data_IF_434363784238
#
_entry.id   IF_434363784238
#
_cell.length_a   1.000
_cell.length_b   1.000
_cell.length_c   1.000
_cell.angle_alpha   90.00
_cell.angle_beta   90.00
_cell.angle_gamma   90.00
#
_symmetry.space_group_name_H-M   'P 1'
#
loop_
_entity.id
_entity.type
_entity.pdbx_description
1 polymer ?
#
# COMPACT_ATOMS: atom_id res chain seq x y z
N UNK A 1 -8.36 11.13 -6.77
CA UNK A 1 -8.26 9.49 -5.77
C UNK A 1 -8.40 10.14 -4.02
N UNK A 2 -9.90 9.73 -3.51
CA UNK A 2 -10.28 10.63 -2.45
C UNK A 2 -10.64 9.61 -1.20
N UNK A 3 -10.07 9.23 -0.77
CA UNK A 3 -9.76 8.35 0.63
C UNK A 3 -10.72 8.90 1.88
N UNK A 4 -11.83 8.13 2.63
CA UNK A 4 -12.42 8.72 3.40
C UNK A 4 -11.68 7.76 4.74
N UNK A 5 -11.10 8.09 5.54
CA UNK A 5 -10.32 7.10 7.11
C UNK A 5 -11.53 8.09 8.14
N UNK A 6 -12.58 6.42 8.84
CA UNK A 6 -13.13 6.59 9.76
C UNK A 6 -12.76 6.27 10.92
N UNK A 7 -12.20 7.11 12.04
CA UNK A 7 -11.51 6.47 13.05
C UNK A 7 -12.76 6.91 14.75
N UNK A 8 -11.74 6.50 15.43
CA UNK A 8 -12.97 7.06 17.11
C UNK A 8 -13.68 6.10 17.56
N UNK A 9 -14.50 5.88 18.78
CA UNK A 9 -15.49 4.95 18.83
C UNK A 9 -16.62 5.81 18.79
N UNK A 10 -18.20 5.39 18.62
CA UNK A 10 -19.34 5.61 18.66
C UNK A 10 -19.53 6.05 17.41
N UNK A 11 -19.21 6.27 16.49
CA UNK A 11 -19.44 7.39 15.03
C UNK A 11 -20.56 6.07 14.48
N UNK A 12 -21.37 6.69 13.44
CA UNK A 12 -22.41 6.13 12.99
C UNK A 12 -22.52 6.15 11.54
N UNK A 13 -22.76 5.28 10.46
CA UNK A 13 -22.02 5.79 9.20
C UNK A 13 -23.36 5.00 8.42
N UNK A 14 -24.57 6.19 7.83
CA UNK A 14 -25.71 5.87 7.64
C UNK A 14 -25.72 6.79 6.18
N UNK A 15 -26.78 6.44 5.35
CA UNK A 15 -27.15 7.11 4.24
C UNK A 15 -27.81 7.90 4.38
N UNK A 16 -28.08 9.61 4.25
CA UNK A 16 -29.15 10.56 4.24
C UNK A 16 -28.99 11.20 2.53
N UNK A 17 -30.21 11.19 2.57
CA UNK A 17 -30.25 12.11 0.89
C UNK A 17 -29.49 11.39 0.20
N UNK A 18 -29.82 10.18 -0.08
CA UNK A 18 -28.42 9.59 -0.85
C UNK A 18 -27.11 9.56 -1.11
N UNK A 19 -26.35 10.56 -0.20
CA UNK A 19 -25.11 10.83 0.63
C UNK A 19 -24.36 9.58 2.01
N UNK A 20 -22.95 9.62 1.93
CA UNK A 20 -22.94 8.92 2.52
C UNK A 20 -23.15 9.99 4.12
N UNK A 21 -23.57 9.54 5.19
CA UNK A 21 -23.39 10.35 6.31
C UNK A 21 -22.70 9.86 7.44
N UNK A 22 -21.65 10.84 7.93
CA UNK A 22 -20.90 10.20 8.81
C UNK A 22 -21.72 10.87 10.66
N UNK A 23 -21.86 10.28 11.48
CA UNK A 23 -22.20 11.52 12.70
C UNK A 23 -21.07 10.85 13.54
N UNK A 24 -21.00 12.10 13.95
CA UNK A 24 -19.66 12.06 15.37
C UNK A 24 -20.59 11.77 16.80
N UNK A 25 -19.79 11.60 17.74
CA UNK A 25 -20.53 11.38 18.76
C UNK A 25 -21.06 12.64 19.60
N UNK A 26 -20.17 13.49 19.72
CA UNK A 26 -20.23 14.95 19.43
C UNK A 26 -21.81 15.49 18.74
N UNK A 27 -22.38 14.92 17.54
CA UNK A 27 -23.48 15.17 16.82
C UNK A 27 -23.02 15.93 15.50
N UNK A 28 -21.57 16.66 15.43
CA UNK A 28 -21.43 16.70 14.49
C UNK A 28 -21.71 15.62 13.22
N UNK A 29 -21.89 16.57 12.14
CA UNK A 29 -22.11 15.52 10.59
C UNK A 29 -21.50 15.75 9.38
N UNK A 30 -20.93 15.16 8.89
CA UNK A 30 -20.20 15.21 7.52
C UNK A 30 -21.27 14.24 6.35
N UNK A 31 -21.07 14.74 4.79
CA UNK A 31 -21.89 14.45 4.17
C UNK A 31 -21.17 14.73 2.89
N UNK A 32 -21.11 13.01 2.37
CA UNK A 32 -20.12 13.09 1.12
C UNK A 32 -21.08 12.21 0.16
N UNK A 33 -21.13 12.74 -1.55
CA UNK A 33 -21.92 12.41 -2.46
C UNK A 33 -21.25 10.34 -2.44
N UNK A 34 -21.67 9.66 -2.66
CA UNK A 34 -21.05 8.26 -2.92
C UNK A 34 -20.07 8.03 -4.13
N UNK A 35 -20.04 9.08 -4.90
CA UNK A 35 -19.60 9.28 -6.19
C UNK A 35 -18.44 9.92 -6.21
N UNK A 36 -17.63 10.64 -5.05
CA UNK A 36 -16.80 11.32 -4.51
C UNK A 36 -15.64 10.36 -3.85
N UNK A 37 -16.25 9.01 -3.68
CA UNK A 37 -15.22 8.29 -2.78
C UNK A 37 -14.43 7.05 -3.60
N UNK A 38 -13.39 7.34 -3.32
CA UNK A 38 -12.62 5.84 -4.07
C UNK A 38 -12.47 5.00 -3.21
N UNK A 39 -12.10 4.89 -1.95
CA UNK A 39 -12.24 4.39 -0.68
C UNK A 39 -12.77 4.51 0.35
N UNK A 40 -12.81 3.94 1.53
CA UNK A 40 -13.57 4.33 2.72
C UNK A 40 -12.69 2.92 3.64
N UNK A 41 -12.09 3.69 4.93
CA UNK A 41 -10.92 2.71 5.57
C UNK A 41 -11.74 3.13 7.06
N UNK A 42 -12.49 1.62 7.48
CA UNK A 42 -12.22 1.79 9.07
C UNK A 42 -11.52 1.36 10.02
N UNK A 43 -11.31 2.32 10.58
CA UNK A 43 -9.87 2.16 11.27
C UNK A 43 -10.28 2.09 13.28
N UNK A 44 -11.22 1.93 13.59
CA UNK A 44 -11.67 1.93 14.79
C UNK A 44 -12.67 0.78 15.27
N UNK A 45 -12.43 -0.04 16.47
CA UNK A 45 -13.69 -0.80 17.19
C UNK A 45 -14.33 0.32 17.24
N UNK A 46 -15.80 -0.12 16.94
CA UNK A 46 -17.13 1.00 17.75
C UNK A 46 -17.44 1.46 16.83
N UNK A 47 -17.40 1.48 15.53
CA UNK A 47 -18.08 2.48 14.57
C UNK A 47 -19.05 1.27 13.88
N UNK A 48 -19.98 1.88 13.13
CA UNK A 48 -21.81 1.48 13.13
C UNK A 48 -21.73 1.55 11.60
N UNK A 49 -21.85 1.10 11.00
CA UNK A 49 -22.16 0.67 9.55
C UNK A 49 -23.40 -0.40 8.95
N UNK A 50 -24.34 0.50 8.43
CA UNK A 50 -25.28 -0.16 7.95
C UNK A 50 -25.08 -0.58 6.69
N UNK A 51 -25.87 -1.86 6.45
CA UNK A 51 -25.84 -2.99 4.96
C UNK A 51 -26.44 -1.88 3.99
N UNK A 52 -27.07 -0.38 4.15
CA UNK A 52 -27.87 -0.03 3.29
C UNK A 52 -26.37 0.89 2.45
N UNK A 53 -25.33 1.29 3.75
CA UNK A 53 -24.29 1.96 3.20
C UNK A 53 -23.20 1.08 2.34
N UNK A 54 -23.39 0.22 2.76
CA UNK A 54 -22.14 -0.66 2.26
C UNK A 54 -22.38 -1.13 0.77
N UNK A 55 -24.17 -1.17 0.70
CA UNK A 55 -23.96 -1.82 -0.92
C UNK A 55 -24.14 -0.36 -1.58
N UNK A 56 -24.53 0.81 -0.99
CA UNK A 56 -24.36 1.74 -1.98
C UNK A 56 -22.79 2.68 -2.02
N UNK A 57 -22.32 2.00 -1.54
CA UNK A 57 -20.53 2.08 -1.69
C UNK A 57 -20.15 1.03 -2.40
N UNK A 58 -20.15 -0.47 -2.82
CA UNK A 58 -19.96 -1.62 -3.76
C UNK A 58 -20.82 -0.81 -4.99
N UNK A 59 -22.07 -0.42 -4.96
CA UNK A 59 -22.84 0.36 -6.66
C UNK A 59 -21.39 1.30 -7.20
N UNK A 60 -20.97 1.97 -6.29
CA UNK A 60 -20.15 3.03 -6.85
C UNK A 60 -18.50 2.29 -7.22
N UNK A 61 -18.94 1.24 -6.93
CA UNK A 61 -17.28 0.80 -7.31
C UNK A 61 -15.99 0.81 -6.07
N UNK A 62 -16.59 1.52 -4.84
CA UNK A 62 -15.91 2.03 -3.38
C UNK A 62 -15.59 0.69 -2.84
N UNK A 63 -14.09 0.38 -2.86
CA UNK A 63 -13.81 -0.43 -1.62
C UNK A 63 -13.62 0.22 -0.15
N UNK A 64 -13.96 -1.18 0.42
CA UNK A 64 -14.65 -0.40 1.78
C UNK A 64 -13.01 -1.57 3.06
N UNK A 65 -11.98 -0.50 3.39
CA UNK A 65 -11.06 -1.28 3.96
C UNK A 65 -11.42 -1.40 6.20
N UNK A 66 -11.48 -2.64 6.32
CA UNK A 66 -11.51 -2.75 8.03
C UNK A 66 -9.71 -2.75 8.48
N UNK A 67 -9.81 -2.22 9.10
CA UNK A 67 -8.31 -1.97 9.88
C UNK A 67 -8.19 -2.77 11.51
N UNK A 68 -7.32 -3.56 11.65
CA UNK A 68 -7.28 -3.45 13.54
C UNK A 68 -6.79 -2.62 13.91
N UNK A 69 -6.45 -1.99 15.57
CA UNK A 69 -5.60 -1.31 15.87
C UNK A 69 -4.12 -1.09 15.61
N UNK A 70 -3.28 -1.79 15.30
CA UNK A 70 -2.35 -1.75 14.81
C UNK A 70 -2.16 -0.86 13.22
N UNK A 71 -3.32 -0.77 12.85
CA UNK A 71 -3.64 -0.33 11.21
C UNK A 71 -3.22 -1.36 9.73
N UNK A 72 -3.31 -2.58 10.58
CA UNK A 72 -3.43 -2.96 9.51
C UNK A 72 -4.77 -3.83 8.94
N UNK A 73 -4.64 -3.62 7.17
CA UNK A 73 -5.78 -4.25 7.48
C UNK A 73 -6.20 -5.92 7.38
N UNK A 74 -7.57 -6.16 8.23
CA UNK A 74 -8.03 -7.44 8.50
C UNK A 74 -9.50 -8.14 7.77
N UNK A 75 -10.02 -6.96 6.98
CA UNK A 75 -11.32 -7.24 5.82
C UNK A 75 -11.25 -6.21 4.98
N UNK A 76 -11.97 -6.88 3.55
CA UNK A 76 -12.16 -5.40 2.90
C UNK A 76 -13.34 -6.15 2.15
N UNK A 77 -14.05 -5.49 1.54
CA UNK A 77 -15.56 -5.31 1.48
C UNK A 77 -15.69 -4.54 -0.35
N UNK A 78 -15.34 -5.36 -1.30
CA UNK A 78 -15.37 -4.62 -2.73
C UNK A 78 -16.27 -5.25 -4.03
N UNK A 79 -15.93 -4.60 -5.05
CA UNK A 79 -17.19 -5.54 -5.96
C UNK A 79 -16.67 -6.65 -6.25
N UNK A 80 -17.25 -7.83 -6.73
CA UNK A 80 -16.46 -8.98 -7.52
C UNK A 80 -16.41 -8.72 -8.47
N UNK A 81 -17.05 -7.84 -9.31
CA UNK A 81 -16.75 -7.42 -10.68
C UNK A 81 -15.86 -6.01 -11.04
N UNK A 82 -14.18 -6.37 -10.88
CA UNK A 82 -13.27 -5.34 -11.05
C UNK A 82 -13.02 -5.22 -12.71
N UNK A 83 -13.62 -5.30 -13.32
CA UNK A 83 -12.75 -4.43 -14.88
C UNK A 83 -11.81 -5.64 -15.11
N UNK A 84 -11.78 -6.65 -14.80
CA UNK A 84 -10.58 -7.90 -15.36
C UNK A 84 -11.70 -9.20 -15.86
N UNK A 85 -10.70 -9.26 -17.18
CA UNK A 85 -11.77 -10.45 -17.74
C UNK A 85 -11.72 -11.89 -16.79
N UNK A 86 -12.06 -12.90 -16.83
CA UNK A 86 -11.99 -14.04 -16.91
C UNK A 86 -10.50 -14.60 -17.27
N UNK A 87 -10.40 -13.95 -19.04
CA UNK A 87 -9.01 -14.10 -19.69
C UNK A 87 -7.88 -13.76 -18.84
N UNK A 88 -8.05 -12.22 -17.92
CA UNK A 88 -6.83 -11.97 -17.51
C UNK A 88 -6.81 -12.64 -16.16
N UNK A 89 -7.64 -13.33 -15.67
CA UNK A 89 -6.96 -14.37 -14.13
C UNK A 89 -6.22 -15.40 -14.19
N UNK A 90 -7.15 -16.30 -16.07
CA UNK A 90 -6.53 -17.31 -16.82
C UNK A 90 -5.02 -17.23 -17.19
N UNK A 91 -4.86 -16.26 -17.50
CA UNK A 91 -2.86 -15.63 -17.77
C UNK A 91 -2.41 -15.87 -16.84
N UNK A 92 -2.91 -14.91 -15.31
CA UNK A 92 -2.39 -14.76 -14.03
C UNK A 92 -1.89 -16.05 -14.06
N UNK A 93 -2.80 -17.06 -13.68
CA UNK A 93 -2.73 -18.57 -12.99
C UNK A 93 -1.59 -19.27 -13.58
N UNK A 94 -1.36 -19.10 -15.18
CA UNK A 94 -1.37 -19.98 -16.29
C UNK A 94 0.85 -19.13 -15.92
N UNK A 95 0.99 -18.08 -15.49
CA UNK A 95 1.98 -17.22 -15.61
C UNK A 95 2.65 -17.62 -14.24
N UNK A 96 2.03 -18.04 -13.03
CA UNK A 96 2.47 -18.62 -11.84
C UNK A 96 3.32 -19.73 -12.36
N UNK A 97 2.77 -20.72 -13.38
CA UNK A 97 3.23 -21.80 -13.70
C UNK A 97 4.43 -21.91 -14.49
N UNK A 98 4.91 -20.42 -15.31
CA UNK A 98 6.31 -20.84 -16.40
C UNK A 98 7.42 -19.68 -15.78
N UNK A 99 7.36 -19.86 -17.42
CA UNK A 99 8.19 -18.25 -17.19
C UNK A 99 8.72 -17.40 -16.87
N UNK A 100 7.28 -16.48 -17.31
CA UNK A 100 6.60 -15.63 -17.18
C UNK A 100 6.91 -15.45 -15.81
N UNK A 101 6.62 -16.11 -14.70
CA UNK A 101 6.60 -15.43 -13.02
C UNK A 101 8.14 -14.93 -12.71
N UNK A 102 9.16 -15.49 -13.61
CA UNK A 102 10.44 -14.92 -12.84
C UNK A 102 10.91 -13.72 -13.56
N UNK A 103 10.42 -13.72 -14.62
CA UNK A 103 10.16 -12.20 -15.61
C UNK A 103 9.87 -11.05 -14.74
N UNK A 104 8.33 -11.39 -14.44
CA UNK A 104 7.81 -10.65 -13.90
C UNK A 104 8.15 -10.63 -12.20
N UNK A 105 8.51 -10.93 -11.65
CA UNK A 105 9.18 -11.21 -10.06
C UNK A 105 10.51 -9.85 -10.75
N UNK A 106 11.26 -10.49 -11.15
CA UNK A 106 12.64 -9.77 -11.96
C UNK A 106 12.24 -7.97 -11.85
N UNK A 107 11.37 -8.20 -12.83
CA UNK A 107 10.79 -6.43 -12.76
C UNK A 107 10.24 -5.79 -11.57
N UNK A 108 9.94 -6.29 -11.06
CA UNK A 108 8.87 -5.76 -9.63
C UNK A 108 10.49 -5.48 -8.41
N UNK A 109 11.20 -6.67 -8.44
CA UNK A 109 12.47 -6.16 -7.92
C UNK A 109 13.61 -5.14 -8.71
N UNK A 110 13.58 -5.25 -9.98
CA UNK A 110 14.37 -4.26 -10.18
C UNK A 110 14.06 -2.65 -10.04
N UNK A 111 13.16 -2.88 -9.78
CA UNK A 111 11.68 -1.45 -10.01
C UNK A 111 11.81 -1.10 -8.80
N UNK A 112 11.90 -1.78 -7.80
CA UNK A 112 12.23 -1.22 -6.39
C UNK A 112 13.31 -1.02 -6.02
N UNK A 113 14.15 -1.58 -6.55
CA UNK A 113 15.69 -1.07 -6.16
C UNK A 113 15.82 0.21 -7.28
N UNK A 114 15.53 0.21 -8.50
CA UNK A 114 15.61 1.79 -8.64
C UNK A 114 14.88 2.70 -8.18
N UNK A 115 13.32 2.23 -7.61
CA UNK A 115 13.14 3.52 -7.27
C UNK A 115 13.37 3.80 -5.44
N UNK A 116 13.82 2.65 -4.65
CA UNK A 116 14.60 3.20 -3.65
C UNK A 116 15.97 3.66 -3.57
N UNK A 117 16.82 3.57 -4.88
CA UNK A 117 18.08 4.61 -5.03
C UNK A 117 17.76 5.32 -5.74
N UNK A 118 16.97 5.73 -6.38
CA UNK A 118 16.09 7.05 -6.82
C UNK A 118 16.14 8.09 -6.14
N UNK A 119 15.15 7.45 -4.73
CA UNK A 119 14.94 8.23 -3.29
C UNK A 119 15.39 8.91 -2.63
N UNK A 120 16.92 8.04 -2.63
CA UNK A 120 18.16 7.86 -1.87
C UNK A 120 18.88 9.32 -2.46
N UNK A 121 19.13 9.36 -3.88
CA UNK A 121 19.59 10.13 -4.48
C UNK A 121 18.91 11.55 -4.39
N UNK A 122 18.08 11.50 -4.45
CA UNK A 122 16.96 12.72 -4.50
C UNK A 122 17.34 13.24 -3.15
N UNK A 123 17.35 12.76 -2.34
CA UNK A 123 17.57 13.18 -0.53
C UNK A 123 19.05 13.50 -0.50
N UNK A 124 19.71 12.96 -1.00
CA UNK A 124 21.16 13.21 -1.33
C UNK A 124 22.14 14.86 -1.68
N UNK A 125 20.94 15.08 -2.68
CA UNK A 125 21.05 16.35 -3.37
C UNK A 125 20.29 17.16 -2.61
N UNK A 126 19.47 16.78 -2.19
CA UNK A 126 18.44 18.14 -1.34
C UNK A 126 19.17 18.61 0.06
N UNK A 127 20.29 17.39 0.81
CA UNK A 127 20.07 17.56 1.87
C UNK A 127 21.84 17.72 1.83
N UNK A 128 22.44 17.69 0.75
CA UNK A 128 23.67 17.57 0.51
C UNK A 128 24.52 16.23 1.64
N UNK A 129 24.19 15.40 1.43
CA UNK A 129 24.60 14.13 1.60
C UNK A 129 25.25 12.86 1.56
N UNK A 130 26.42 13.16 0.86
CA UNK A 130 26.87 12.13 -0.16
C UNK A 130 26.84 10.67 -0.22
N UNK A 131 26.88 10.10 1.05
CA UNK A 131 26.35 9.25 1.71
C UNK A 131 25.35 8.25 1.87
N UNK A 132 23.93 8.87 1.17
CA UNK A 132 22.86 8.36 0.47
C UNK A 132 22.79 8.05 -1.06
N UNK A 133 23.52 8.51 -1.75
CA UNK A 133 23.89 8.83 -2.74
C UNK A 133 24.37 7.35 -3.14
N UNK A 134 25.85 7.27 -2.72
CA UNK A 134 26.52 6.27 -2.63
C UNK A 134 25.99 4.27 -1.92
N UNK A 135 24.99 4.27 -1.17
CA UNK A 135 23.84 3.93 -0.70
C UNK A 135 22.98 3.49 -1.81
N UNK A 136 22.41 4.54 -2.56
CA UNK A 136 21.85 4.39 -3.50
C UNK A 136 22.52 3.48 -4.48
N UNK A 137 23.83 3.97 -5.42
CA UNK A 137 24.42 3.35 -6.25
C UNK A 137 24.54 1.75 -5.78
N UNK A 138 25.13 1.10 -4.40
CA UNK A 138 25.27 -0.01 -4.05
C UNK A 138 23.94 -0.62 -4.05
N UNK A 139 22.62 -0.25 -4.03
CA UNK A 139 21.40 -0.67 -4.30
C UNK A 139 21.38 -1.27 -5.86
N UNK A 140 21.72 -0.56 -6.57
CA UNK A 140 21.37 -0.63 -8.09
C UNK A 140 22.40 -2.04 -8.44
N UNK A 141 23.92 -2.35 -7.84
CA UNK A 141 24.38 -3.41 -7.98
C UNK A 141 23.60 -4.79 -7.79
N UNK A 142 22.66 -4.35 -7.11
CA UNK A 142 22.09 -5.82 -6.92
C UNK A 142 20.58 -6.29 -7.79
N UNK A 143 20.61 -5.51 -8.84
CA UNK A 143 19.96 -5.39 -9.98
C UNK A 143 20.58 -6.82 -10.97
N UNK A 144 21.94 -6.63 -11.05
CA UNK A 144 22.55 -7.74 -11.64
C UNK A 144 22.38 -8.99 -10.73
N UNK A 145 22.30 -9.22 -9.58
CA UNK A 145 22.27 -10.43 -8.35
C UNK A 145 21.18 -11.04 -9.18
N UNK A 146 20.01 -10.14 -9.32
CA UNK A 146 18.57 -10.97 -9.65
C UNK A 146 18.46 -11.71 -11.01
N UNK A 147 19.18 -10.81 -12.00
CA UNK A 147 19.27 -11.19 -13.35
C UNK A 147 19.36 -12.87 -13.55
N UNK A 148 17.74 -13.42 -13.83
CA UNK A 148 17.92 -14.93 -14.38
C UNK A 148 17.80 -15.76 -13.75
N UNK A 149 17.94 -14.93 -12.42
CA UNK A 149 17.55 -15.92 -11.03
C UNK A 149 16.12 -16.39 -11.12
N UNK A 150 16.15 -18.12 -11.37
CA UNK A 150 14.90 -18.61 -11.44
C UNK A 150 14.88 -19.71 -9.78
N UNK A 151 15.02 -18.48 -8.74
CA UNK A 151 14.73 -19.08 -7.19
C UNK A 151 14.24 -18.36 -6.71
N UNK A 152 13.12 -18.69 -5.99
CA UNK A 152 12.04 -17.86 -5.28
C UNK A 152 12.85 -17.39 -3.91
N UNK A 153 13.57 -18.04 -2.99
CA UNK A 153 14.27 -18.43 -1.92
C UNK A 153 15.66 -17.12 -1.54
N UNK A 154 16.20 -17.42 -3.13
CA UNK A 154 17.26 -16.93 -3.42
C UNK A 154 16.99 -14.84 -3.60
N UNK A 155 16.06 -15.17 -4.98
CA UNK A 155 15.31 -13.95 -5.06
C UNK A 155 15.17 -13.13 -3.71
N UNK A 156 14.24 -13.64 -2.93
CA UNK A 156 14.18 -13.12 -1.44
C UNK A 156 15.15 -12.63 -0.40
N UNK A 157 16.31 -13.69 -0.85
CA UNK A 157 17.81 -13.48 0.45
C UNK A 157 18.10 -12.09 -0.40
N UNK A 158 18.20 -11.90 -1.78
CA UNK A 158 18.91 -10.49 -2.44
C UNK A 158 18.18 -9.89 -1.75
N UNK A 159 17.02 -9.54 -2.28
CA UNK A 159 15.81 -8.75 -2.28
C UNK A 159 15.97 -8.24 -0.49
N UNK A 160 16.11 -8.73 0.33
CA UNK A 160 15.82 -8.73 1.69
C UNK A 160 17.49 -7.73 2.69
N UNK A 161 18.16 -8.45 2.07
CA UNK A 161 19.76 -7.53 1.96
C UNK A 161 19.92 -6.08 1.01
N UNK A 162 19.30 -6.14 0.18
CA UNK A 162 19.17 -4.55 -0.53
C UNK A 162 18.17 -3.63 0.15
N UNK A 163 17.38 -4.65 0.72
CA UNK A 163 16.33 -3.65 1.72
C UNK A 163 17.00 -3.02 3.24
N UNK A 164 17.57 -3.95 3.63
CA UNK A 164 18.66 -3.69 4.43
C UNK A 164 19.67 -2.14 4.72
N UNK A 165 20.24 -2.64 3.31
CA UNK A 165 20.89 -1.16 2.43
C UNK A 165 19.76 0.25 2.32
N UNK A 166 19.13 -0.14 2.15
CA UNK A 166 17.79 1.10 1.77
C UNK A 166 17.54 1.26 3.53
N UNK A 167 17.23 0.90 4.13
CA UNK A 167 16.74 1.11 5.64
C UNK A 167 17.86 2.04 6.13
N UNK A 168 18.79 1.45 5.92
CA UNK A 168 19.83 2.47 6.51
C UNK A 168 20.30 3.54 6.10
N UNK A 169 19.88 3.66 4.83
CA UNK A 169 19.74 5.27 4.47
C UNK A 169 18.74 5.90 4.52
N UNK A 170 17.69 5.37 4.90
CA UNK A 170 16.66 6.25 5.20
C UNK A 170 16.58 6.67 6.41
N UNK A 171 17.52 5.78 7.76
CA UNK A 171 17.31 6.38 8.77
C UNK A 171 18.43 6.87 9.11
N UNK A 172 19.10 7.67 8.10
CA UNK A 172 19.93 8.97 8.04
C UNK A 172 19.08 9.82 7.34
N UNK A 173 18.13 9.69 7.11
CA UNK A 173 17.11 10.61 7.20
C UNK A 173 16.13 11.65 8.40
N UNK A 174 15.71 10.50 9.11
CA UNK A 174 15.02 10.63 9.89
C UNK A 174 15.80 11.65 11.24
N UNK A 175 15.07 12.48 11.84
CA UNK A 175 15.69 12.75 13.02
C UNK A 175 15.88 11.52 14.33
N UNK A 176 16.72 12.01 14.98
CA UNK A 176 17.30 10.84 16.10
C UNK A 176 16.19 10.21 17.34
N UNK A 177 15.02 10.98 17.65
CA UNK A 177 14.30 11.20 18.68
C UNK A 177 13.35 10.10 18.36
N UNK A 178 13.15 9.74 16.60
CA UNK A 178 12.50 8.74 16.47
C UNK A 178 12.61 7.61 16.42
N UNK A 179 14.57 7.04 17.28
CA UNK A 179 15.21 5.88 17.15
C UNK A 179 14.73 4.81 16.01
N UNK A 180 14.50 5.37 15.05
CA UNK A 180 14.31 4.48 14.19
C UNK A 180 15.97 3.76 13.29
N UNK A 181 16.04 2.34 13.85
CA UNK A 181 17.36 2.29 13.57
C UNK A 181 17.28 1.09 12.39
N UNK A 182 16.37 0.89 11.23
CA UNK A 182 15.99 0.09 10.06
C UNK A 182 14.56 -0.70 10.44
N UNK A 183 14.40 -1.53 9.22
CA UNK A 183 13.37 -2.34 9.13
C UNK A 183 13.28 -4.00 8.69
N UNK A 184 12.99 -4.99 9.67
CA UNK A 184 12.93 -5.83 9.62
C UNK A 184 11.91 -6.68 8.32
#
# INVERSE_FOLDING_TARGET
MRYIVISGYGKKIRTRKNMLNIVNMDGEKINIAFGDIDSLIIASNGISITSNVIRKLIRHGVDIVFLDGSGRPIGRIYPPFINRTVATRRCQYQAYFDERRWIIIETFIESKFRNQANLLKYYSKSRDMDDLREIGEKILEYISRIRGVKDRDKIIRIEAEAARIYWSGVSMLLPEDIEFNGRS
#
